data_IF_909881687979
#
_entry.id   IF_909881687979
#
_cell.length_a   1.000
_cell.length_b   1.000
_cell.length_c   1.000
_cell.angle_alpha   90.00
_cell.angle_beta   90.00
_cell.angle_gamma   90.00
#
_symmetry.space_group_name_H-M   'P 1'
#
loop_
_entity.id
_entity.type
_entity.pdbx_description
1 polymer ?
#
# COMPACT_ATOMS: atom_id res chain seq x y z
N UNK A 1 -4.36 17.91 75.56
CA UNK A 1 -4.58 19.17 74.40
C UNK A 1 -3.21 18.46 73.16
N UNK A 2 -2.13 18.11 73.09
CA UNK A 2 -1.43 17.84 72.18
C UNK A 2 -1.82 16.33 71.37
N UNK A 3 -2.82 15.78 71.97
CA UNK A 3 -3.51 14.33 71.36
C UNK A 3 -4.27 14.01 71.04
N UNK A 4 -5.31 15.25 71.44
CA UNK A 4 -6.39 15.17 70.44
C UNK A 4 -5.83 16.00 69.28
N UNK A 5 -4.76 17.07 68.99
CA UNK A 5 -4.53 17.99 67.46
C UNK A 5 -4.36 17.02 67.09
N UNK A 6 -3.40 15.65 67.29
CA UNK A 6 -3.00 14.81 66.47
C UNK A 6 -3.74 13.84 66.07
N UNK A 7 -4.72 13.43 66.48
CA UNK A 7 -6.09 12.56 66.26
C UNK A 7 -6.68 13.54 65.12
N UNK A 8 -6.70 14.79 65.55
CA UNK A 8 -7.74 15.38 64.44
C UNK A 8 -7.08 15.45 63.01
N UNK A 9 -5.75 15.62 62.81
CA UNK A 9 -5.00 15.58 61.81
C UNK A 9 -5.06 14.12 61.19
N UNK A 10 -4.60 13.24 61.75
CA UNK A 10 -4.88 11.88 61.47
C UNK A 10 -6.20 11.53 60.97
N UNK A 11 -7.27 12.06 61.76
CA UNK A 11 -8.44 12.03 60.46
C UNK A 11 -8.75 12.83 59.64
N UNK A 12 -8.21 13.75 59.56
CA UNK A 12 -8.56 14.29 58.52
C UNK A 12 -7.26 14.21 57.34
N UNK A 13 -6.27 13.55 57.51
CA UNK A 13 -5.68 12.87 56.21
C UNK A 13 -5.93 11.84 55.89
N UNK A 14 -6.92 10.95 56.85
CA UNK A 14 -7.32 9.48 56.39
C UNK A 14 -8.62 10.11 55.33
N UNK A 15 -9.33 11.25 56.11
CA UNK A 15 -10.29 11.64 54.94
C UNK A 15 -9.58 11.91 54.17
N UNK A 16 -9.07 12.99 53.84
CA UNK A 16 -8.53 13.37 53.20
C UNK A 16 -7.71 11.77 51.71
N UNK A 17 -6.99 11.47 52.07
CA UNK A 17 -6.79 10.16 51.62
C UNK A 17 -7.68 9.36 51.04
N UNK A 18 -8.76 8.84 51.75
CA UNK A 18 -10.09 8.11 51.07
C UNK A 18 -10.22 9.01 50.49
N UNK A 19 -10.85 10.28 49.97
CA UNK A 19 -11.41 11.34 49.48
C UNK A 19 -10.87 11.07 47.74
N UNK A 20 -9.72 11.22 47.73
CA UNK A 20 -8.43 11.14 46.56
C UNK A 20 -8.75 9.75 46.01
N UNK A 21 -8.79 8.39 46.76
CA UNK A 21 -8.66 7.30 46.90
C UNK A 21 -10.37 6.80 45.90
N UNK A 22 -11.36 7.56 46.41
CA UNK A 22 -12.58 7.43 46.02
C UNK A 22 -12.72 8.66 44.52
N UNK A 23 -12.46 8.95 44.23
CA UNK A 23 -12.15 10.32 43.46
C UNK A 23 -11.27 10.46 42.59
N UNK A 24 -10.63 9.25 42.33
CA UNK A 24 -9.28 9.58 41.01
C UNK A 24 -9.33 10.11 40.02
N UNK A 25 -8.49 11.51 40.11
CA UNK A 25 -8.87 12.52 38.93
C UNK A 25 -8.79 11.69 37.83
N UNK A 26 -9.72 12.17 36.98
CA UNK A 26 -9.63 11.55 35.99
C UNK A 26 -8.91 12.39 34.85
N UNK A 27 -7.73 11.74 34.23
CA UNK A 27 -6.82 12.46 33.74
C UNK A 27 -7.95 12.35 32.27
N UNK A 28 -7.76 13.52 31.69
CA UNK A 28 -8.88 14.16 30.62
C UNK A 28 -7.88 13.55 29.45
N UNK A 29 -7.36 12.44 29.02
CA UNK A 29 -6.85 12.59 27.79
C UNK A 29 -7.27 13.20 26.82
N UNK A 30 -6.73 14.06 26.38
CA UNK A 30 -6.88 14.86 25.40
C UNK A 30 -6.73 14.21 24.09
N UNK A 31 -7.74 14.03 23.11
CA UNK A 31 -7.58 12.91 22.20
C UNK A 31 -6.46 13.53 21.19
N UNK A 32 -5.93 13.20 20.79
CA UNK A 32 -4.69 13.46 19.82
C UNK A 32 -6.05 13.52 18.12
N UNK A 33 -5.37 14.64 17.96
CA UNK A 33 -6.74 14.83 16.33
C UNK A 33 -6.34 13.76 15.82
N UNK A 34 -5.40 13.71 15.74
CA UNK A 34 -4.40 12.30 14.61
C UNK A 34 -5.28 10.96 14.66
N UNK A 35 -5.60 10.48 15.96
CA UNK A 35 -6.07 9.23 16.66
C UNK A 35 -7.21 9.38 16.10
N UNK A 36 -8.07 10.33 16.69
CA UNK A 36 -9.40 10.60 16.07
C UNK A 36 -9.88 10.65 14.82
N UNK A 37 -8.91 10.97 13.90
CA UNK A 37 -9.02 10.82 12.83
C UNK A 37 -8.76 10.17 12.02
N UNK A 38 -8.02 8.81 12.60
CA UNK A 38 -7.65 7.35 12.03
C UNK A 38 -8.96 6.24 12.64
N UNK A 39 -9.21 6.33 14.36
CA UNK A 39 -10.52 5.86 14.28
C UNK A 39 -11.84 6.07 13.55
N UNK A 40 -11.81 7.45 13.24
CA UNK A 40 -13.04 7.58 12.46
C UNK A 40 -13.11 7.58 11.19
N UNK A 41 -12.28 7.55 10.21
CA UNK A 41 -11.63 6.69 8.33
C UNK A 41 -11.88 5.14 9.09
N UNK A 42 -11.43 4.64 10.14
CA UNK A 42 -11.45 2.88 10.26
C UNK A 42 -12.93 2.83 10.88
N UNK A 43 -13.84 3.62 11.22
CA UNK A 43 -15.11 3.00 11.90
C UNK A 43 -16.10 2.89 10.25
N UNK A 44 -15.68 4.13 9.07
CA UNK A 44 -16.53 4.18 8.36
C UNK A 44 -15.86 3.00 7.07
N UNK A 45 -15.09 2.37 7.41
CA UNK A 45 -14.49 1.51 6.56
C UNK A 45 -15.01 0.07 7.16
N UNK A 46 -14.76 -0.30 7.96
CA UNK A 46 -15.12 -1.01 9.05
C UNK A 46 -16.98 -1.52 8.44
N UNK A 47 -17.62 -0.18 8.76
CA UNK A 47 -19.12 0.11 8.96
C UNK A 47 -19.37 -0.78 7.05
N UNK A 48 -18.61 -0.04 6.33
CA UNK A 48 -18.92 -0.41 4.59
C UNK A 48 -19.17 -2.10 4.74
N UNK A 49 -18.50 -2.60 5.45
CA UNK A 49 -18.59 -4.09 5.00
C UNK A 49 -19.91 -4.77 5.36
N UNK A 50 -21.01 -3.79 6.40
CA UNK A 50 -22.33 -4.62 6.57
C UNK A 50 -23.15 -3.99 5.93
N UNK A 51 -22.41 -2.97 4.54
CA UNK A 51 -23.49 -2.77 3.37
C UNK A 51 -23.13 -3.79 2.37
N UNK A 52 -24.26 -4.64 2.22
CA UNK A 52 -25.24 -4.94 1.13
C UNK A 52 -24.45 -4.88 -0.01
N UNK A 53 -24.05 -3.52 -0.23
CA UNK A 53 -23.98 -2.97 -1.79
C UNK A 53 -22.42 -3.06 -2.08
N UNK A 54 -22.25 -3.67 -3.42
CA UNK A 54 -20.89 -3.96 -3.76
C UNK A 54 -20.08 -2.74 -3.98
N UNK A 55 -18.89 -3.13 -3.16
CA UNK A 55 -18.36 -1.45 -2.73
C UNK A 55 -16.80 -2.06 -3.92
N UNK A 56 -16.98 -2.97 -5.09
CA UNK A 56 -15.82 -2.95 -5.69
C UNK A 56 -16.56 -2.96 -7.01
N UNK A 57 -17.39 -2.21 -7.27
CA UNK A 57 -17.99 -2.11 -8.65
C UNK A 57 -17.25 -1.10 -10.34
N UNK A 58 -15.99 -0.59 -9.44
CA UNK A 58 -15.50 0.13 -10.18
C UNK A 58 -13.79 -0.28 -10.27
N UNK A 59 -13.69 -1.39 -9.51
CA UNK A 59 -12.78 -2.41 -10.59
C UNK A 59 -13.10 -3.12 -12.03
N UNK A 60 -12.29 -3.02 -12.84
CA UNK A 60 -12.56 -4.12 -13.91
C UNK A 60 -11.79 -5.34 -13.55
N UNK A 61 -12.51 -6.57 -13.84
CA UNK A 61 -12.04 -7.84 -13.97
C UNK A 61 -11.10 -7.94 -14.21
N UNK A 62 -10.09 -7.82 -15.25
CA UNK A 62 -8.72 -7.60 -15.46
C UNK A 62 -7.56 -7.50 -14.10
N UNK A 63 -7.83 -6.78 -13.16
CA UNK A 63 -7.16 -6.72 -12.29
C UNK A 63 -6.85 -8.23 -11.36
N UNK A 64 -8.11 -9.12 -11.68
CA UNK A 64 -7.74 -10.56 -10.73
C UNK A 64 -7.22 -11.36 -11.72
N UNK A 65 -6.75 -11.11 -12.90
CA UNK A 65 -6.42 -12.06 -13.83
C UNK A 65 -5.09 -11.07 -13.95
N UNK A 66 -4.21 -11.54 -13.57
CA UNK A 66 -2.59 -11.22 -13.76
C UNK A 66 -1.79 -11.37 -15.12
N UNK A 67 -2.25 -12.53 -15.50
CA UNK A 67 -1.70 -12.46 -16.85
C UNK A 67 -2.60 -11.13 -18.01
N UNK A 68 -3.77 -11.31 -18.04
CA UNK A 68 -4.11 -10.06 -18.48
C UNK A 68 -4.17 -8.72 -18.23
N UNK A 69 -3.77 -8.53 -16.87
CA UNK A 69 -3.09 -7.14 -16.31
C UNK A 69 -1.98 -6.87 -17.12
N UNK A 70 -1.02 -7.98 -16.91
CA UNK A 70 -0.01 -7.45 -17.22
C UNK A 70 0.37 -6.88 -19.08
N UNK A 71 -0.71 -8.17 -19.83
CA UNK A 71 -0.37 -7.60 -21.38
C UNK A 71 -1.68 -6.45 -21.35
N UNK A 72 -1.94 -5.57 -20.38
CA UNK A 72 -2.83 -4.55 -20.46
C UNK A 72 -1.87 -3.20 -20.75
N UNK A 73 -1.23 -3.62 -19.43
CA UNK A 73 -0.08 -2.72 -18.89
C UNK A 73 1.21 -2.22 -19.69
N UNK A 74 1.23 -2.78 -20.31
CA UNK A 74 2.79 -2.67 -21.43
C UNK A 74 2.40 -1.84 -23.01
N UNK A 75 0.62 -1.78 -22.92
CA UNK A 75 0.34 -0.97 -24.17
C UNK A 75 1.39 0.39 -23.71
N UNK A 76 1.39 1.35 -24.68
CA UNK A 76 1.62 2.10 -24.92
C UNK A 76 0.17 2.99 -24.72
N UNK A 77 -1.21 2.85 -25.40
CA UNK A 77 -2.29 3.65 -24.76
C UNK A 77 -3.16 3.18 -24.06
N UNK A 78 -2.25 3.11 -22.71
CA UNK A 78 -2.91 1.97 -21.42
C UNK A 78 -4.32 2.95 -20.85
N UNK A 79 -5.36 2.81 -20.92
CA UNK A 79 -6.80 3.07 -21.21
C UNK A 79 -6.98 2.98 -19.62
N UNK A 80 -6.46 1.65 -19.31
CA UNK A 80 -6.63 1.98 -17.83
C UNK A 80 -5.65 2.49 -15.94
N UNK A 81 -4.53 2.59 -16.72
CA UNK A 81 -3.53 3.51 -15.60
C UNK A 81 -4.18 5.32 -16.32
N UNK A 82 -4.62 5.45 -17.11
CA UNK A 82 -5.03 6.81 -16.88
C UNK A 82 -6.63 7.08 -15.97
N UNK A 83 -7.17 5.83 -16.57
CA UNK A 83 -8.78 6.18 -16.01
C UNK A 83 -7.98 6.11 -14.20
N UNK A 84 -7.44 5.45 -13.76
CA UNK A 84 -6.95 5.09 -12.03
C UNK A 84 -6.03 6.52 -11.96
N UNK A 85 -5.26 6.84 -12.72
CA UNK A 85 -4.92 8.10 -12.47
C UNK A 85 -5.49 9.67 -12.32
N UNK A 86 -7.05 9.34 -12.98
CA UNK A 86 -7.85 10.73 -12.65
C UNK A 86 -8.87 10.63 -11.38
N UNK A 87 -8.67 9.21 -10.75
CA UNK A 87 -9.48 9.20 -9.29
C UNK A 87 -8.53 9.49 -8.57
N UNK A 88 -8.55 10.80 -8.27
CA UNK A 88 -7.70 11.53 -7.42
C UNK A 88 -8.68 12.11 -6.24
N UNK A 89 -8.20 11.59 -5.13
CA UNK A 89 -8.46 11.93 -3.76
C UNK A 89 -7.68 13.37 -3.00
N UNK A 90 -8.49 14.23 -2.67
CA UNK A 90 -7.65 15.29 -1.98
C UNK A 90 -8.52 15.08 -0.51
N UNK A 91 -7.66 14.92 0.42
CA UNK A 91 -7.68 14.70 1.49
C UNK A 91 -6.93 15.81 2.90
N UNK A 92 -7.72 16.50 3.48
CA UNK A 92 -7.11 17.55 4.47
C UNK A 92 -6.58 16.33 5.80
N UNK A 93 -5.27 15.99 6.26
CA UNK A 93 -5.19 15.33 7.44
C UNK A 93 -5.12 16.40 8.33
N UNK A 94 -4.38 16.07 9.52
CA UNK A 94 -4.42 16.93 10.88
C UNK A 94 -3.01 16.84 10.66
N UNK A 95 -2.11 16.20 9.69
CA UNK A 95 -0.50 16.43 9.93
C UNK A 95 -0.13 16.80 8.30
N UNK A 96 -1.36 17.33 7.48
CA UNK A 96 -1.25 17.97 5.92
C UNK A 96 -2.32 17.75 5.22
N UNK A 97 -1.90 18.12 3.90
CA UNK A 97 -3.00 17.64 2.90
C UNK A 97 -2.34 16.70 2.16
N UNK A 98 -2.96 15.69 1.43
CA UNK A 98 -2.76 14.85 0.62
C UNK A 98 -3.61 14.76 -0.59
N UNK A 99 -3.04 14.77 -1.46
CA UNK A 99 -3.67 14.36 -3.13
C UNK A 99 -3.10 12.60 -3.38
N UNK A 100 -3.87 12.06 -3.13
CA UNK A 100 -3.95 10.18 -3.53
C UNK A 100 -4.79 10.00 -4.50
N UNK A 101 -3.82 9.01 -5.43
CA UNK A 101 -4.37 8.06 -6.35
C UNK A 101 -3.67 6.83 -6.66
N UNK A 102 -4.38 5.70 -7.08
CA UNK A 102 -3.84 4.61 -7.11
C UNK A 102 -3.27 4.37 -8.56
N UNK A 103 -2.00 3.89 -8.33
CA UNK A 103 -0.89 3.27 -9.17
C UNK A 103 -1.26 1.73 -9.66
N UNK A 104 -1.41 1.71 -10.55
CA UNK A 104 -1.64 0.20 -11.07
C UNK A 104 -0.69 -0.40 -11.15
N UNK A 105 0.46 0.05 -11.80
CA UNK A 105 2.08 -0.10 -12.04
C UNK A 105 2.47 -0.69 -10.77
N UNK A 106 2.23 0.20 -10.19
CA UNK A 106 2.96 -0.25 -8.51
C UNK A 106 2.31 -0.79 -7.87
N UNK A 107 0.96 -1.58 -8.12
CA UNK A 107 -0.10 -2.08 -7.07
C UNK A 107 -0.53 -1.20 -6.00
N UNK A 108 -0.23 0.22 -5.79
CA UNK A 108 -0.44 0.84 -4.80
C UNK A 108 -0.66 2.93 -4.74
N UNK A 109 -1.27 2.99 -3.33
CA UNK A 109 -1.41 4.43 -3.40
C UNK A 109 -0.12 5.48 -3.30
N UNK A 110 0.28 6.08 -4.62
CA UNK A 110 0.45 7.36 -4.76
C UNK A 110 0.26 8.61 -4.30
N UNK A 111 0.90 9.22 -3.76
CA UNK A 111 0.59 10.15 -3.12
C UNK A 111 1.32 11.48 -2.86
N UNK A 112 0.84 12.97 -3.12
CA UNK A 112 1.78 14.42 -3.05
C UNK A 112 1.82 14.68 -1.83
N UNK A 113 2.46 15.43 -0.60
CA UNK A 113 2.14 16.00 0.35
C UNK A 113 3.41 16.60 0.12
N UNK A 114 3.41 18.53 1.02
CA UNK A 114 3.93 19.37 1.20
C UNK A 114 4.88 18.56 2.50
N UNK A 115 4.88 18.46 3.60
CA UNK A 115 5.27 17.51 4.54
C UNK A 115 5.81 16.15 4.29
N UNK A 116 7.09 16.15 4.53
CA UNK A 116 7.88 15.12 4.91
C UNK A 116 8.09 13.91 5.49
N UNK A 117 7.51 12.97 5.37
CA UNK A 117 7.71 11.78 6.25
C UNK A 117 6.18 11.78 6.85
N UNK A 118 5.01 11.55 6.25
CA UNK A 118 3.97 11.38 6.68
C UNK A 118 3.51 9.46 7.29
N UNK A 119 3.13 9.69 8.45
CA UNK A 119 2.83 8.48 8.72
C UNK A 119 2.16 7.24 8.49
N UNK A 120 2.84 6.40 8.12
CA UNK A 120 1.65 5.25 7.46
C UNK A 120 0.33 5.03 8.13
N UNK A 121 0.35 4.78 9.13
CA UNK A 121 -1.10 5.17 10.18
C UNK A 121 -1.89 6.05 9.58
N UNK A 122 -1.48 7.15 9.15
CA UNK A 122 -2.36 8.50 8.02
C UNK A 122 -2.74 8.25 7.01
N UNK A 123 -1.50 7.76 6.43
CA UNK A 123 -1.66 7.30 4.93
C UNK A 123 -2.83 5.83 4.85
N UNK A 124 -3.11 4.99 5.76
CA UNK A 124 -3.95 3.81 6.07
C UNK A 124 -4.97 4.75 5.75
N UNK A 125 -5.45 5.06 6.78
CA UNK A 125 -6.70 5.94 6.76
C UNK A 125 -7.12 6.90 6.00
N UNK A 126 -6.27 7.54 5.36
CA UNK A 126 -6.62 8.18 3.46
C UNK A 126 -7.00 7.08 2.70
N UNK A 127 -6.31 5.57 2.34
CA UNK A 127 -6.69 4.90 1.34
C UNK A 127 -7.70 4.00 1.77
N UNK A 128 -8.34 3.98 3.01
CA UNK A 128 -9.66 3.46 3.79
C UNK A 128 -10.51 4.79 3.13
N UNK A 129 -10.49 5.81 2.95
CA UNK A 129 -11.34 6.76 2.50
C UNK A 129 -11.50 7.02 0.90
N UNK A 130 -10.32 6.14 0.43
CA UNK A 130 -10.24 5.84 -1.03
C UNK A 130 -11.06 4.96 -2.00
N UNK A 131 -10.58 3.90 -0.91
CA UNK A 131 -11.35 2.86 -1.43
C UNK A 131 -13.06 3.04 -1.23
N UNK A 132 -13.43 3.36 -0.42
CA UNK A 132 -14.91 3.58 0.06
C UNK A 132 -15.42 4.85 -1.31
N UNK A 133 -14.47 6.10 -1.52
CA UNK A 133 -15.37 7.17 -2.16
C UNK A 133 -15.43 6.55 -3.76
N UNK A 134 -14.28 5.61 -3.78
CA UNK A 134 -14.09 4.79 -5.25
C UNK A 134 -14.70 3.63 -5.63
N UNK A 135 -15.33 2.87 -4.83
CA UNK A 135 -15.64 1.80 -4.75
C UNK A 135 -14.56 0.75 -5.35
N UNK A 136 -13.21 0.53 -4.50
CA UNK A 136 -12.49 0.14 -5.19
C UNK A 136 -12.03 -0.62 -3.69
N UNK A 137 -12.85 -1.26 -3.12
CA UNK A 137 -12.59 -1.90 -1.80
C UNK A 137 -11.28 -2.54 -1.61
N UNK A 138 -11.17 -3.66 -2.69
CA UNK A 138 -10.38 -5.03 -3.34
C UNK A 138 -8.58 -4.20 -2.92
N UNK A 139 -8.05 -2.90 -2.97
CA UNK A 139 -7.27 -2.49 -3.52
C UNK A 139 -6.01 -2.34 -2.24
N UNK A 140 -7.48 -2.29 -0.92
CA UNK A 140 -6.95 -2.11 -0.11
C UNK A 140 -6.42 -3.44 0.58
N UNK A 141 -4.95 -3.53 0.87
CA UNK A 141 -4.16 -4.56 0.86
C UNK A 141 -3.84 -5.41 2.79
N UNK A 142 -3.84 -4.23 3.45
CA UNK A 142 -3.47 -4.53 5.00
C UNK A 142 -4.53 -5.10 5.65
N UNK A 143 -3.89 -5.94 6.35
CA UNK A 143 -4.86 -6.74 6.84
C UNK A 143 -4.53 -6.84 8.57
N UNK A 144 -3.64 -6.20 8.98
CA UNK A 144 -2.99 -6.42 10.62
C UNK A 144 -4.66 -5.73 11.60
N UNK A 145 -5.50 -5.05 10.83
CA UNK A 145 -6.93 -4.56 11.83
C UNK A 145 -8.13 -5.09 11.19
N UNK A 146 -8.23 -6.56 9.96
CA UNK A 146 -9.21 -6.97 9.23
C UNK A 146 -9.39 -8.23 10.35
N UNK A 147 -11.05 -8.59 10.46
CA UNK A 147 -10.92 -9.88 10.23
C UNK A 147 -10.43 -11.15 9.33
N UNK A 148 -10.36 -11.95 9.14
CA UNK A 148 -9.81 -13.35 8.30
C UNK A 148 -11.10 -13.09 7.32
N UNK A 149 -12.18 -12.97 7.23
CA UNK A 149 -13.29 -13.33 6.34
C UNK A 149 -13.77 -12.14 5.41
N UNK A 150 -12.62 -10.87 5.83
CA UNK A 150 -13.17 -9.30 4.68
C UNK A 150 -11.81 -9.43 4.07
N UNK A 151 -10.77 -10.49 4.42
CA UNK A 151 -9.34 -9.73 3.17
C UNK A 151 -10.09 -10.03 1.73
N UNK A 152 -8.90 -8.77 1.19
CA UNK A 152 -9.82 -8.92 -0.64
C UNK A 152 -9.43 -10.34 -1.07
N UNK A 153 -9.81 -10.75 -2.39
CA UNK A 153 -9.24 -11.51 -3.03
C UNK A 153 -7.66 -11.53 -3.87
N UNK A 154 -7.62 -10.19 -4.36
CA UNK A 154 -6.81 -9.98 -4.32
C UNK A 154 -5.21 -9.82 -3.72
N UNK A 155 -5.26 -10.50 -2.16
CA UNK A 155 -4.81 -9.74 -1.77
C UNK A 155 -3.70 -11.86 -1.82
N UNK A 156 -4.45 -12.81 -1.95
CA UNK A 156 -4.28 -14.21 -2.09
C UNK A 156 -3.75 -14.51 -3.72
N UNK A 157 -4.10 -13.70 -4.31
CA UNK A 157 -2.89 -13.39 -5.57
C UNK A 157 -1.95 -13.46 -5.77
N UNK A 158 -1.69 -12.17 -5.31
CA UNK A 158 -0.53 -11.75 -4.88
C UNK A 158 0.54 -12.63 -4.26
N UNK A 159 0.15 -12.86 -2.87
CA UNK A 159 0.55 -14.16 -2.11
C UNK A 159 0.99 -15.38 -2.37
N UNK A 160 -0.02 -15.55 -3.47
CA UNK A 160 0.65 -17.27 -4.23
C UNK A 160 1.73 -17.04 -5.15
N UNK A 161 2.08 -16.09 -5.73
CA UNK A 161 3.22 -15.73 -6.36
C UNK A 161 4.07 -15.36 -6.04
N UNK A 162 4.19 -14.50 -4.90
CA UNK A 162 5.68 -14.26 -4.06
C UNK A 162 6.24 -16.35 -3.62
N UNK A 163 5.42 -16.69 -3.51
CA UNK A 163 5.71 -18.22 -2.89
C UNK A 163 6.25 -18.80 -4.53
N UNK A 164 5.64 -18.88 -5.18
CA UNK A 164 6.31 -19.02 -6.91
C UNK A 164 7.78 -18.48 -7.32
N UNK A 165 7.18 -17.46 -7.35
CA UNK A 165 8.98 -16.76 -7.84
C UNK A 165 9.81 -16.87 -6.21
N UNK A 166 9.54 -17.21 -5.01
CA UNK A 166 10.91 -17.91 -4.15
C UNK A 166 11.40 -18.83 -4.50
N UNK A 167 10.07 -19.89 -4.97
CA UNK A 167 10.53 -21.02 -5.36
C UNK A 167 11.37 -21.19 -6.27
N UNK A 168 11.49 -20.50 -7.56
CA UNK A 168 11.75 -20.67 -8.78
C UNK A 168 13.05 -20.00 -8.76
N UNK A 169 13.44 -18.87 -7.73
CA UNK A 169 15.06 -18.25 -7.97
C UNK A 169 15.70 -19.35 -6.88
N UNK A 170 15.03 -20.09 -5.99
CA UNK A 170 15.65 -20.81 -5.22
C UNK A 170 16.76 -22.12 -6.02
N UNK A 171 15.60 -22.41 -7.19
CA UNK A 171 16.11 -23.72 -8.26
C UNK A 171 16.53 -22.92 -9.42
N UNK A 172 16.86 -21.79 -9.55
CA UNK A 172 17.37 -21.06 -10.71
C UNK A 172 18.62 -20.48 -10.40
N UNK A 173 19.12 -19.99 -9.09
CA UNK A 173 20.08 -19.35 -8.45
C UNK A 173 21.54 -20.41 -8.38
N UNK A 174 22.17 -20.66 -9.09
CA UNK A 174 23.52 -21.51 -9.00
C UNK A 174 24.50 -20.70 -7.70
N UNK A 175 24.79 -21.84 -6.67
CA UNK A 175 25.19 -21.93 -5.40
C UNK A 175 26.49 -21.46 -6.05
N UNK A 176 26.58 -19.78 -5.85
CA UNK A 176 28.04 -19.21 -6.20
C UNK A 176 28.76 -19.54 -4.48
N UNK A 177 29.54 -20.33 -4.30
CA UNK A 177 30.04 -20.12 -3.46
C UNK A 177 31.45 -19.74 -3.19
N UNK A 178 31.73 -19.14 -4.19
CA UNK A 178 33.25 -17.72 -3.91
C UNK A 178 32.77 -16.32 -5.08
N UNK A 179 31.80 -15.79 -4.16
CA UNK A 179 31.63 -14.73 -4.79
C UNK A 179 32.43 -13.57 -3.97
N UNK A 180 32.94 -12.17 -4.20
CA UNK A 180 33.23 -11.19 -3.71
C UNK A 180 32.44 -10.34 -2.81
N UNK A 181 30.95 -10.95 -2.72
CA UNK A 181 30.05 -10.33 -2.20
C UNK A 181 30.15 -10.89 -0.50
N UNK A 182 30.21 -10.23 0.38
CA UNK A 182 29.93 -10.69 1.75
C UNK A 182 28.86 -11.08 1.84
N UNK A 183 28.18 -12.51 2.19
CA UNK A 183 27.44 -13.60 2.48
C UNK A 183 26.99 -12.74 3.93
N UNK A 184 25.78 -12.23 3.77
CA UNK A 184 24.78 -11.17 5.20
C UNK A 184 25.10 -13.03 6.31
N UNK A 185 26.09 -12.48 7.70
CA UNK A 185 25.33 -13.38 8.91
C UNK A 185 23.86 -13.50 9.30
N UNK A 186 23.15 -14.74 8.65
CA UNK A 186 21.90 -15.43 9.56
C UNK A 186 22.30 -15.06 11.16
N UNK A 187 22.22 -14.18 12.21
CA UNK A 187 21.55 -14.87 13.48
C UNK A 187 20.72 -15.04 13.44
N UNK A 188 21.01 -16.44 13.85
CA UNK A 188 19.84 -17.14 14.73
C UNK A 188 19.83 -16.61 15.92
N UNK A 189 18.58 -15.82 16.18
CA UNK A 189 18.51 -15.91 17.11
C UNK A 189 18.34 -16.94 18.18
N UNK A 190 19.10 -16.70 18.99
CA UNK A 190 19.88 -17.98 20.15
C UNK A 190 18.61 -18.17 20.82
N UNK A 191 18.02 -19.81 20.63
CA UNK A 191 17.27 -20.27 21.54
C UNK A 191 17.83 -19.89 23.18
N UNK A 192 16.74 -18.99 23.65
CA UNK A 192 16.70 -19.05 25.36
C UNK A 192 17.02 -20.90 25.69
N UNK A 193 17.24 -20.93 26.18
CA UNK A 193 18.12 -22.11 27.29
C UNK A 193 16.86 -23.29 27.44
N UNK A 194 17.33 -24.33 27.51
CA UNK A 194 16.59 -25.71 27.51
C UNK A 194 16.25 -25.81 29.16
N UNK A 195 14.77 -25.64 29.11
CA UNK A 195 14.39 -26.00 30.42
C UNK A 195 13.30 -27.46 29.66
N UNK A 196 13.51 -28.56 30.01
CA UNK A 196 12.35 -29.27 29.55
C UNK A 196 11.01 -29.48 30.70
N UNK A 197 10.07 -29.23 30.01
CA UNK A 197 8.52 -30.17 30.58
C UNK A 197 7.89 -30.51 29.42
N UNK A 198 7.94 -32.13 29.42
CA UNK A 198 6.94 -32.36 28.27
C UNK A 198 5.38 -32.11 28.46
N UNK A 199 4.93 -32.90 27.01
CA UNK A 199 3.42 -32.74 27.02
C UNK A 199 2.79 -31.58 26.63
N UNK A 200 2.24 -31.39 25.58
CA UNK A 200 1.03 -31.23 25.35
C UNK A 200 1.27 -31.03 23.87
N UNK A 201 0.46 -31.58 22.43
CA UNK A 201 0.19 -31.69 21.41
C UNK A 201 -0.61 -29.88 21.42
N UNK A 202 -0.15 -28.75 21.42
CA UNK A 202 -0.86 -27.54 20.76
C UNK A 202 -0.29 -27.19 19.04
N UNK A 203 -1.46 -27.62 18.56
CA UNK A 203 -1.87 -26.91 17.35
C UNK A 203 -1.32 -25.84 16.97
N UNK A 204 0.10 -24.99 17.08
CA UNK A 204 0.56 -24.17 16.59
C UNK A 204 -0.13 -23.64 15.27
N UNK A 205 -1.28 -23.15 15.17
CA UNK A 205 -1.81 -21.91 14.11
C UNK A 205 -0.93 -21.35 13.22
N UNK A 206 -0.95 -21.47 12.15
CA UNK A 206 0.21 -20.65 11.41
C UNK A 206 -0.04 -18.76 11.74
N UNK A 207 1.66 -18.81 12.08
CA UNK A 207 1.49 -17.31 11.82
C UNK A 207 1.06 -16.54 11.03
N UNK A 208 -0.12 -15.47 11.19
CA UNK A 208 -0.33 -15.29 10.17
C UNK A 208 0.54 -14.00 9.39
N UNK A 209 0.44 -13.96 8.14
CA UNK A 209 1.13 -12.97 7.52
C UNK A 209 0.52 -12.03 7.21
N UNK A 210 0.84 -11.30 7.47
CA UNK A 210 0.21 -9.50 7.27
C UNK A 210 0.98 -8.75 6.35
N UNK A 211 0.19 -8.60 5.47
CA UNK A 211 0.36 -7.67 4.41
C UNK A 211 -0.33 -6.44 4.54
N UNK A 212 0.72 -5.71 3.85
CA UNK A 212 0.27 -3.85 4.59
C UNK A 212 0.41 -3.33 2.79
N UNK A 213 -0.36 -2.06 2.98
CA UNK A 213 -0.80 -1.12 2.02
C UNK A 213 0.90 -0.21 1.62
N UNK A 214 0.87 -0.28 0.34
CA UNK A 214 2.27 0.15 -0.36
C UNK A 214 1.84 1.40 -0.90
N UNK A 215 2.36 2.79 -0.25
CA UNK A 215 2.57 3.90 -0.43
C UNK A 215 3.58 4.62 -1.22
N UNK A 216 3.86 5.69 -2.15
CA UNK A 216 4.42 5.98 -3.01
C UNK A 216 4.38 7.30 -2.91
N UNK A 217 5.58 8.15 -2.14
CA UNK A 217 5.30 9.26 -2.32
C UNK A 217 6.17 9.96 -3.73
N UNK A 218 5.19 10.88 -4.60
CA UNK A 218 5.57 11.76 -5.67
C UNK A 218 5.96 12.81 -5.49
N UNK A 219 6.50 13.26 -4.09
CA UNK A 219 6.62 14.62 -3.84
C UNK A 219 5.37 15.64 -3.30
N UNK A 220 6.19 16.93 -3.65
CA UNK A 220 5.19 18.25 -3.45
C UNK A 220 4.03 18.18 -3.85
N UNK A 221 2.89 18.76 -3.00
CA UNK A 221 1.60 19.41 -3.90
C UNK A 221 1.90 20.14 -4.90
N UNK A 222 2.89 21.02 -4.74
CA UNK A 222 2.84 22.12 -6.04
C UNK A 222 3.49 21.35 -7.36
N UNK A 223 3.75 20.31 -7.26
CA UNK A 223 4.07 19.20 -8.57
C UNK A 223 3.03 18.44 -9.20
N UNK A 224 2.22 18.26 -8.57
CA UNK A 224 0.79 17.89 -8.92
C UNK A 224 0.54 19.17 -9.90
N UNK A 225 -0.06 18.09 -11.17
CA UNK A 225 -0.41 18.60 -12.49
C UNK A 225 -2.19 18.19 -12.51
N UNK A 226 -2.55 18.67 -12.09
CA UNK A 226 -4.30 18.59 -11.71
C UNK A 226 -5.04 18.05 -13.35
N UNK A 227 -3.98 19.06 -14.30
CA UNK A 227 -4.69 19.05 -15.82
C UNK A 227 -3.97 17.66 -16.60
N UNK A 228 -4.70 16.94 -17.55
CA UNK A 228 -4.16 16.24 -18.69
C UNK A 228 -4.01 17.15 -19.73
N UNK A 229 -2.35 17.55 -20.33
CA UNK A 229 -2.02 17.91 -21.34
C UNK A 229 -2.41 17.41 -22.31
N UNK A 230 -3.04 17.94 -23.31
CA UNK A 230 -3.34 16.96 -24.39
C UNK A 230 -1.89 16.85 -25.22
N UNK A 231 -2.23 15.54 -26.02
CA UNK A 231 -1.07 15.31 -27.14
C UNK A 231 -0.61 16.56 -27.54
N UNK A 232 0.62 17.31 -27.97
CA UNK A 232 1.29 18.26 -28.48
C UNK A 232 0.90 17.44 -30.16
N UNK A 233 -0.13 17.50 -30.54
CA UNK A 233 0.17 17.53 -32.14
C UNK A 233 0.79 18.42 -32.67
N UNK A 234 2.23 17.94 -33.04
CA UNK A 234 3.15 18.93 -33.71
C UNK A 234 2.77 19.21 -35.02
N UNK A 235 2.03 20.40 -35.80
CA UNK A 235 2.12 20.02 -37.10
C UNK A 235 3.30 20.51 -37.48
N UNK A 236 3.65 19.79 -38.34
CA UNK A 236 4.17 20.21 -39.72
C UNK A 236 3.63 21.98 -40.14
N UNK A 237 4.25 23.24 -40.14
CA UNK A 237 4.04 24.36 -40.70
C UNK A 237 3.97 24.53 -41.84
N UNK A 238 2.91 23.54 -42.79
CA UNK A 238 2.56 23.14 -43.86
C UNK A 238 4.42 23.09 -44.48
N UNK A 239 5.07 22.81 -44.11
CA UNK A 239 6.53 22.40 -44.52
C UNK A 239 6.12 21.06 -45.20
N UNK A 240 6.03 20.65 -46.46
CA UNK A 240 5.88 19.56 -47.09
C UNK A 240 7.11 19.34 -48.52
N UNK A 241 7.76 18.23 -48.20
CA UNK A 241 9.35 18.18 -49.42
C UNK A 241 9.01 16.68 -49.44
N UNK A 242 9.29 16.38 -50.85
CA UNK A 242 9.71 14.80 -51.15
C UNK A 242 10.16 14.38 -50.48
N UNK A 243 11.60 15.05 -49.67
CA UNK A 243 12.24 14.32 -48.80
C UNK A 243 12.19 13.72 -47.78
N UNK A 244 10.88 14.31 -47.39
CA UNK A 244 10.25 13.85 -46.13
C UNK A 244 8.87 12.80 -46.46
N UNK A 245 8.82 12.56 -47.54
CA UNK A 245 8.26 11.34 -47.81
C UNK A 245 9.11 10.16 -48.31
N UNK A 246 10.50 10.27 -48.95
CA UNK A 246 11.68 8.74 -48.11
C UNK A 246 11.84 8.86 -47.41
N UNK A 247 12.16 9.86 -46.25
CA UNK A 247 12.61 9.50 -44.99
C UNK A 247 11.35 9.08 -44.08
N UNK A 248 9.93 9.25 -43.97
CA UNK A 248 8.63 8.55 -43.82
C UNK A 248 8.42 7.29 -44.09
N UNK A 249 8.87 7.07 -45.41
CA UNK A 249 9.08 5.67 -46.08
C UNK A 249 9.98 4.73 -45.29
N UNK A 250 11.51 5.03 -45.16
CA UNK A 250 12.38 4.08 -44.65
C UNK A 250 11.44 4.51 -42.99
N UNK A 251 11.12 4.85 -42.04
CA UNK A 251 11.26 4.93 -40.79
C UNK A 251 10.11 3.75 -40.96
N UNK A 252 9.15 3.87 -41.74
CA UNK A 252 7.60 3.15 -42.14
C UNK A 252 8.74 1.31 -42.21
N UNK A 253 9.57 1.41 -42.84
CA UNK A 253 10.09 0.39 -43.75
C UNK A 253 11.32 -0.26 -41.91
N UNK A 254 11.72 0.73 -41.35
CA UNK A 254 12.58 -0.04 -40.44
C UNK A 254 11.73 -0.43 -39.24
N UNK A 255 10.62 0.25 -38.70
CA UNK A 255 9.54 -0.23 -38.24
C UNK A 255 8.65 -1.67 -38.40
N UNK A 256 8.27 -1.84 -40.26
CA UNK A 256 8.51 -3.15 -39.39
C UNK A 256 9.67 -4.31 -40.07
N UNK A 257 10.18 -4.27 -40.41
CA UNK A 257 11.53 -4.88 -40.31
C UNK A 257 12.54 -5.12 -39.08
N UNK A 258 12.42 -4.00 -38.13
CA UNK A 258 13.15 -4.34 -37.09
C UNK A 258 12.33 -4.16 -35.95
N UNK A 259 11.00 -4.93 -35.85
CA UNK A 259 10.55 -5.72 -34.77
C UNK A 259 10.82 -6.37 -33.78
N UNK A 260 11.47 -5.73 -33.01
CA UNK A 260 12.19 -6.57 -31.68
C UNK A 260 11.21 -8.05 -31.34
N UNK A 261 10.07 -7.95 -31.48
CA UNK A 261 8.59 -9.35 -31.43
C UNK A 261 8.66 -10.20 -32.33
N UNK A 262 9.37 -9.77 -33.73
CA UNK A 262 9.59 -10.53 -34.85
C UNK A 262 11.41 -11.10 -35.06
N UNK A 263 11.58 -10.45 -34.45
CA UNK A 263 13.24 -10.85 -33.77
C UNK A 263 13.51 -12.24 -33.01
N UNK A 264 12.69 -11.61 -32.42
CA UNK A 264 12.44 -12.98 -31.05
C UNK A 264 11.51 -13.80 -31.41
N UNK A 265 10.52 -13.99 -32.27
CA UNK A 265 9.96 -14.90 -32.62
C UNK A 265 10.77 -16.20 -33.21
N UNK A 266 11.68 -14.83 -34.47
CA UNK A 266 12.76 -16.13 -35.38
C UNK A 266 14.02 -16.35 -35.06
N UNK A 267 14.20 -16.08 -33.56
CA UNK A 267 15.41 -16.67 -32.71
C UNK A 267 14.71 -17.97 -31.83
N UNK A 268 13.21 -18.13 -31.49
CA UNK A 268 12.95 -18.64 -30.68
C UNK A 268 12.79 -19.94 -31.54
N UNK A 269 12.47 -20.13 -33.00
CA UNK A 269 11.91 -20.78 -34.02
C UNK A 269 12.92 -21.93 -34.21
N UNK A 270 14.61 -21.57 -34.30
CA UNK A 270 15.86 -21.80 -34.99
C UNK A 270 16.40 -22.31 -33.40
N UNK A 271 15.83 -22.63 -32.67
CA UNK A 271 16.22 -23.87 -31.44
C UNK A 271 15.26 -24.47 -31.20
#
# INVERSE_FOLDING_TARGET
>A
RFFLTYLYRWFFYYVYYSYYKLFPIKTIQIANPTEKYIEKNKKKFINSFQCIRNMNTNIEPVFYNKKELQKTLVDTNNQLEKIWRTRILIENTPRGNIIMHYDVYKNGFAYYSDMTGIPYFILNAVAMKYVIVYNCRDFYMDNEKLEEDKESPLIKLYLEEEKEKTEIEKKTLPKLDNSAFAKLKNYQLEPESDNKINDANENKKPEKEYNRNIFINLGRITNFKPLQKPERKNKLNGFYSKLLDDVTSECELQNQIFSYSKFKELFMKKN
#
